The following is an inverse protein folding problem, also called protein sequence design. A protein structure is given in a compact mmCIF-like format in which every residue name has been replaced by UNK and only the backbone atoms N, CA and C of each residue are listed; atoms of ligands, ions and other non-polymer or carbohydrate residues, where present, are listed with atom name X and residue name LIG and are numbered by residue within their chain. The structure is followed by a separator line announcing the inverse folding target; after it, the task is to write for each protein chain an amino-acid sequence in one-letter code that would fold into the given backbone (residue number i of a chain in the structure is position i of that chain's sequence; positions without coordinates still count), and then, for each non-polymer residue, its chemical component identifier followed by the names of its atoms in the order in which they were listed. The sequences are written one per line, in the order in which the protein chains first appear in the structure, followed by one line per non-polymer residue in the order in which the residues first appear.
data_IF_184387584815
#
_entry.id   IF_184387584815
#
_cell.length_a   1.000
_cell.length_b   1.000
_cell.length_c   1.000
_cell.angle_alpha   90.00
_cell.angle_beta   90.00
_cell.angle_gamma   90.00
#
_symmetry.space_group_name_H-M   'P 1'
#
loop_
_entity.id
_entity.type
_entity.pdbx_description
1 polymer ?
#
# COMPACT_ATOMS: atom_id res chain seq x y z
N UNK A 1 -24.54 43.15 28.95
CA UNK A 1 -24.31 42.00 29.14
C UNK A 1 -24.78 40.85 28.59
N UNK A 2 -24.23 40.25 27.56
CA UNK A 2 -24.24 39.32 27.08
C UNK A 2 -23.40 38.80 26.08
N UNK A 3 -22.16 37.99 26.18
CA UNK A 3 -21.50 37.56 24.90
C UNK A 3 -21.85 35.71 24.29
N UNK A 4 -22.63 35.65 23.21
CA UNK A 4 -21.89 35.45 22.14
C UNK A 4 -22.91 33.65 22.49
N UNK A 5 -23.75 33.19 22.02
CA UNK A 5 -24.16 31.58 22.07
C UNK A 5 -23.59 31.08 21.32
N UNK A 6 -22.24 30.50 21.63
CA UNK A 6 -21.59 29.45 20.86
C UNK A 6 -21.80 27.74 20.74
N UNK A 7 -22.32 28.22 19.29
CA UNK A 7 -22.65 26.45 19.34
C UNK A 7 -21.79 25.50 18.31
N UNK A 8 -21.10 24.48 18.92
CA UNK A 8 -20.12 23.99 18.61
C UNK A 8 -20.77 22.48 17.39
N UNK A 9 -20.64 22.49 16.33
CA UNK A 9 -21.56 21.17 15.77
C UNK A 9 -20.15 20.51 15.45
N UNK A 10 -19.65 19.43 16.14
CA UNK A 10 -19.04 18.47 16.27
C UNK A 10 -19.49 17.20 14.79
N UNK A 11 -19.55 17.45 13.41
CA UNK A 11 -19.28 16.44 12.53
C UNK A 11 -18.42 15.93 13.06
N UNK A 12 -18.99 14.23 13.12
CA UNK A 12 -18.25 13.02 13.41
C UNK A 12 -18.28 12.55 11.88
N UNK A 13 -17.43 12.45 10.70
CA UNK A 13 -16.91 11.82 9.97
C UNK A 13 -17.18 10.72 9.70
N UNK A 14 -18.60 9.49 10.44
CA UNK A 14 -18.34 7.76 10.59
C UNK A 14 -18.33 7.96 9.26
N UNK A 15 -16.78 7.90 8.31
CA UNK A 15 -17.13 7.40 6.74
C UNK A 15 -17.75 5.63 6.71
N UNK A 16 -18.28 5.27 5.90
CA UNK A 16 -18.52 4.34 5.49
C UNK A 16 -17.16 3.11 6.09
N UNK A 17 -17.66 2.21 7.25
CA UNK A 17 -16.67 0.78 7.05
C UNK A 17 -16.84 0.30 5.76
N UNK A 18 -15.54 0.95 4.86
CA UNK A 18 -15.45 0.03 3.61
C UNK A 18 -14.74 -1.18 3.89
N UNK A 19 -15.74 -2.29 3.36
CA UNK A 19 -14.90 -3.94 3.33
C UNK A 19 -14.12 -3.68 2.56
N UNK A 20 -12.41 -4.17 2.89
CA UNK A 20 -11.02 -3.90 2.22
C UNK A 20 -11.61 -4.99 1.00
N UNK A 21 -11.38 -4.89 -0.08
CA UNK A 21 -11.34 -5.89 -1.03
C UNK A 21 -9.90 -6.37 -1.62
N UNK A 22 -9.91 -7.60 -1.65
CA UNK A 22 -8.47 -8.40 -1.97
C UNK A 22 -8.59 -8.93 -3.36
N UNK A 23 -7.50 -9.97 -3.72
CA UNK A 23 -7.29 -11.05 -4.29
C UNK A 23 -7.54 -12.34 -3.46
N UNK A 24 -8.62 -12.94 -3.56
CA UNK A 24 -8.37 -14.41 -2.90
C UNK A 24 -8.71 -15.98 -3.74
N UNK A 25 -7.80 -16.24 -3.96
CA UNK A 25 -7.25 -17.39 -4.71
C UNK A 25 -6.28 -18.42 -4.56
N UNK A 26 -6.28 -19.74 -4.92
CA UNK A 26 -5.29 -20.32 -4.96
C UNK A 26 -4.70 -20.79 -6.09
N UNK A 27 -3.04 -20.58 -6.81
CA UNK A 27 -2.70 -20.97 -7.73
C UNK A 27 -1.31 -21.45 -7.65
N UNK A 28 -1.26 -22.06 -9.00
CA UNK A 28 0.47 -22.34 -8.94
C UNK A 28 1.39 -21.20 -9.74
N UNK A 29 0.39 -20.07 -10.05
CA UNK A 29 0.93 -19.10 -10.20
C UNK A 29 0.51 -17.82 -9.69
N UNK A 30 0.89 -16.46 -10.29
CA UNK A 30 -0.06 -15.46 -9.58
C UNK A 30 -1.76 -15.49 -10.35
N UNK A 31 -2.60 -15.41 -9.19
CA UNK A 31 -3.90 -15.62 -9.64
C UNK A 31 -4.67 -14.27 -9.06
N UNK A 32 -5.53 -13.99 -10.07
CA UNK A 32 -6.47 -12.46 -9.74
C UNK A 32 -7.60 -12.66 -8.97
N UNK A 33 -8.67 -12.58 -8.02
CA UNK A 33 -9.57 -13.13 -8.02
C UNK A 33 -10.19 -11.98 -6.97
N UNK A 34 -10.87 -10.82 -7.37
CA UNK A 34 -11.30 -9.61 -6.12
C UNK A 34 -12.13 -10.36 -5.73
N UNK A 35 -12.65 -10.41 -4.30
CA UNK A 35 -13.53 -10.25 -3.55
C UNK A 35 -13.77 -9.65 -2.32
N UNK A 36 -14.65 -9.50 -1.75
CA UNK A 36 -14.96 -8.34 -0.75
C UNK A 36 -14.74 -8.90 0.27
N UNK A 37 -13.66 -8.41 1.15
CA UNK A 37 -13.15 -8.92 2.59
C UNK A 37 -14.62 -8.81 4.04
N UNK A 38 -14.70 -9.83 4.60
CA UNK A 38 -15.23 -9.53 6.07
C UNK A 38 -14.70 -7.95 6.87
N UNK A 39 -15.64 -7.44 7.72
CA UNK A 39 -15.31 -6.35 8.09
C UNK A 39 -14.28 -6.24 8.84
N UNK A 40 -14.23 -7.24 9.22
CA UNK A 40 -12.71 -7.93 10.62
C UNK A 40 -11.50 -7.91 9.48
N UNK A 41 -11.66 -7.81 8.56
CA UNK A 41 -10.37 -8.20 8.12
C UNK A 41 -9.84 -6.99 7.95
N UNK A 42 -8.14 -6.90 7.94
CA UNK A 42 -7.24 -5.33 7.93
C UNK A 42 -6.00 -5.82 6.43
N UNK A 43 -5.84 -6.76 6.60
CA UNK A 43 -5.08 -7.20 5.33
C UNK A 43 -5.21 -8.13 4.30
N UNK A 44 -4.63 -7.78 2.96
CA UNK A 44 -4.69 -8.40 2.21
C UNK A 44 -3.22 -9.19 2.35
N UNK A 45 -3.36 -10.79 2.24
CA UNK A 45 -2.19 -11.86 2.32
C UNK A 45 -1.61 -12.66 1.36
N UNK A 46 -0.71 -13.16 0.87
CA UNK A 46 0.29 -13.79 -0.14
C UNK A 46 0.92 -14.48 0.74
N UNK A 47 0.56 -15.73 0.45
CA UNK A 47 1.77 -16.86 0.55
C UNK A 47 2.05 -17.65 -1.02
N UNK A 48 3.47 -17.60 -0.94
CA UNK A 48 4.03 -18.63 -2.01
C UNK A 48 4.88 -19.23 -1.19
N UNK A 49 4.79 -20.71 -1.61
CA UNK A 49 5.64 -21.50 -0.95
C UNK A 49 5.91 -22.03 -2.14
N UNK A 50 7.20 -22.68 -2.29
CA UNK A 50 8.18 -22.97 -3.46
C UNK A 50 8.51 -24.30 -3.19
N UNK A 51 7.87 -25.75 -3.89
CA UNK A 51 8.00 -26.73 -4.06
C UNK A 51 8.83 -26.82 -5.13
N UNK A 52 10.08 -28.00 -5.32
CA UNK A 52 10.83 -28.01 -6.40
C UNK A 52 10.20 -29.23 -7.41
N UNK A 53 9.32 -29.89 -6.78
CA UNK A 53 8.81 -31.10 -7.46
C UNK A 53 7.64 -31.29 -8.29
N UNK A 54 6.80 -30.01 -7.29
CA UNK A 54 5.23 -29.97 -7.25
C UNK A 54 4.62 -28.71 -7.95
N UNK A 55 6.35 -27.84 -8.32
CA UNK A 55 5.77 -26.48 -8.34
C UNK A 55 5.60 -25.97 -7.56
N UNK A 56 5.59 -23.95 -7.67
CA UNK A 56 5.19 -23.18 -6.74
C UNK A 56 3.35 -23.12 -6.44
N UNK A 57 2.97 -22.58 -5.10
CA UNK A 57 1.69 -22.49 -4.97
C UNK A 57 1.05 -21.21 -4.05
N UNK A 58 0.62 -20.52 -4.79
CA UNK A 58 0.28 -18.97 -4.52
C UNK A 58 -1.23 -19.27 -3.97
N UNK A 59 -0.85 -18.40 -2.56
CA UNK A 59 -2.47 -19.02 -2.13
C UNK A 59 -2.93 -16.96 -1.36
N UNK A 60 -4.09 -16.25 -1.87
CA UNK A 60 -4.53 -15.06 -1.52
C UNK A 60 -5.67 -15.14 -0.64
N UNK A 61 -5.55 -14.24 0.27
CA UNK A 61 -6.60 -14.35 1.35
C UNK A 61 -6.54 -12.93 2.11
N UNK A 62 -7.33 -13.04 2.97
CA UNK A 62 -8.07 -11.68 3.88
C UNK A 62 -8.10 -12.21 4.97
N UNK A 63 -7.26 -11.14 6.10
CA UNK A 63 -7.27 -11.95 7.27
C UNK A 63 -7.13 -10.60 8.13
N UNK A 64 -6.71 -10.66 9.61
CA UNK A 64 -7.78 -9.06 10.19
C UNK A 64 -6.22 -9.25 11.07
N UNK A 65 -4.93 -10.07 11.02
CA UNK A 65 -4.06 -9.60 11.34
C UNK A 65 -2.89 -10.55 10.20
N UNK A 66 -1.78 -10.24 10.25
CA UNK A 66 -0.93 -10.53 9.11
C UNK A 66 0.85 -9.99 9.84
N UNK A 67 1.54 -11.42 9.61
CA UNK A 67 3.01 -11.29 9.88
C UNK A 67 3.79 -11.66 8.99
N UNK A 68 4.21 -10.46 8.05
CA UNK A 68 5.39 -10.66 6.56
C UNK A 68 6.35 -11.91 7.51
N UNK A 69 6.81 -13.14 6.12
CA UNK A 69 8.18 -13.57 6.44
C UNK A 69 8.91 -12.93 5.07
N UNK A 70 10.12 -13.07 5.73
CA UNK A 70 11.09 -12.92 4.18
C UNK A 70 12.12 -13.86 3.92
N UNK A 71 11.67 -15.60 4.54
CA UNK A 71 12.09 -16.44 3.64
C UNK A 71 12.59 -16.48 2.73
N UNK A 72 13.40 -15.97 2.30
CA UNK A 72 13.97 -16.02 0.91
C UNK A 72 15.69 -16.23 0.66
N UNK A 73 16.06 -16.24 1.52
CA UNK A 73 18.06 -16.61 1.60
C UNK A 73 17.97 -17.32 2.28
N UNK A 74 18.76 -18.27 1.90
CA UNK A 74 19.89 -19.41 2.43
C UNK A 74 19.53 -20.97 1.77
N UNK A 75 18.50 -21.19 1.91
CA UNK A 75 18.29 -22.70 2.07
C UNK A 75 17.06 -23.07 1.13
N UNK A 76 18.07 -23.43 -0.21
CA UNK A 76 16.96 -24.45 -1.17
C UNK A 76 16.74 -25.82 -0.13
N UNK A 77 16.21 -25.69 0.69
CA UNK A 77 15.07 -26.84 1.47
C UNK A 77 13.91 -26.63 1.12
N UNK A 78 13.46 -27.31 0.33
CA UNK A 78 12.14 -28.09 -0.18
C UNK A 78 10.86 -27.29 1.17
N UNK A 79 9.96 -26.52 0.67
CA UNK A 79 9.03 -25.83 1.27
C UNK A 79 9.27 -24.77 1.55
N UNK A 80 10.70 -24.01 0.90
CA UNK A 80 10.70 -21.97 1.28
C UNK A 80 9.64 -21.76 1.40
N UNK A 81 8.95 -20.99 2.17
CA UNK A 81 7.03 -20.13 2.57
C UNK A 81 7.48 -18.69 2.65
N UNK A 82 7.25 -17.94 2.04
CA UNK A 82 6.89 -16.63 1.92
C UNK A 82 6.01 -15.85 2.03
N UNK A 83 5.78 -15.29 3.42
CA UNK A 83 4.05 -14.37 3.60
C UNK A 83 4.39 -13.16 3.56
N UNK A 84 3.52 -12.25 2.78
CA UNK A 84 3.03 -10.91 2.08
C UNK A 84 2.31 -10.36 2.80
N UNK A 85 2.37 -9.28 3.40
CA UNK A 85 1.05 -8.21 4.04
C UNK A 85 1.01 -7.13 3.69
N UNK A 86 -0.51 -6.47 3.07
CA UNK A 86 -0.48 -5.46 2.43
C UNK A 86 -1.76 -4.64 3.37
N UNK A 87 -2.04 -3.70 3.25
CA UNK A 87 -3.57 -2.76 3.21
C UNK A 87 -3.81 -1.61 2.32
N UNK A 88 -5.26 -2.04 2.13
CA UNK A 88 -5.78 -0.93 0.83
C UNK A 88 -5.92 -2.12 -0.02
N UNK A 89 -7.15 -1.47 -1.13
CA UNK A 89 -7.72 -2.61 -1.93
C UNK A 89 -7.32 -3.35 -2.92
N UNK A 90 -7.32 -4.02 -3.00
CA UNK A 90 -6.51 -5.15 -4.29
C UNK A 90 -5.13 -5.29 -4.36
N UNK A 91 -4.56 -4.54 -2.81
CA UNK A 91 -3.59 -4.51 -2.85
C UNK A 91 -2.41 -5.40 -3.12
N UNK A 92 -2.82 -6.66 -3.09
CA UNK A 92 -2.12 -8.43 -3.53
C UNK A 92 -2.25 -8.41 -4.70
N UNK A 93 -2.41 -7.73 -5.67
CA UNK A 93 -2.76 -7.83 -7.26
C UNK A 93 -1.31 -8.64 -7.85
N UNK A 94 0.01 -8.02 -7.73
CA UNK A 94 1.11 -8.36 -7.97
C UNK A 94 1.65 -9.71 -7.49
N UNK A 95 2.69 -10.86 -7.64
CA UNK A 95 3.93 -11.15 -6.62
C UNK A 95 4.93 -10.26 -6.73
N UNK A 96 5.11 -9.91 -5.61
CA UNK A 96 6.79 -9.40 -5.73
C UNK A 96 8.00 -10.26 -5.77
N UNK A 97 8.92 -10.25 -6.78
CA UNK A 97 10.22 -10.72 -6.73
C UNK A 97 10.86 -10.32 -5.86
N UNK A 98 11.56 -11.18 -4.81
CA UNK A 98 12.74 -10.75 -4.07
C UNK A 98 13.81 -10.24 -4.77
N UNK A 99 13.84 -9.98 -6.02
CA UNK A 99 14.99 -9.21 -6.65
C UNK A 99 15.03 -7.99 -6.09
N UNK A 100 16.47 -7.53 -6.03
CA UNK A 100 16.02 -6.15 -5.23
C UNK A 100 15.15 -5.13 -6.40
N UNK A 101 14.06 -4.65 -5.59
CA UNK A 101 13.39 -3.56 -7.07
C UNK A 101 14.60 -2.35 -6.77
N UNK A 102 14.91 -1.68 -7.60
CA UNK A 102 15.16 -0.76 -8.01
C UNK A 102 14.32 0.51 -7.42
N UNK A 103 14.17 1.21 -5.82
CA UNK A 103 13.69 2.18 -6.12
C UNK A 103 13.40 3.42 -7.03
N UNK A 104 13.03 3.45 -7.90
CA UNK A 104 12.97 4.42 -9.17
C UNK A 104 12.25 5.51 -7.65
N UNK A 105 12.33 6.27 -7.35
CA UNK A 105 12.29 7.31 -6.67
C UNK A 105 12.24 8.71 -7.70
N UNK A 106 10.91 8.61 -8.47
CA UNK A 106 10.14 9.36 -9.21
C UNK A 106 9.28 10.22 -8.38
N UNK A 107 10.12 11.00 -7.66
CA UNK A 107 10.06 12.59 -6.66
C UNK A 107 9.78 13.45 -7.80
N UNK A 108 8.51 14.58 -7.45
CA UNK A 108 8.64 15.40 -8.72
C UNK A 108 9.89 16.05 -8.07
N UNK A 109 11.14 16.88 -9.09
CA UNK A 109 12.30 17.32 -9.02
C UNK A 109 11.72 18.29 -8.13
N UNK A 110 12.36 18.95 -6.86
CA UNK A 110 12.17 20.20 -6.02
C UNK A 110 12.64 21.65 -6.78
N UNK A 111 13.38 21.69 -7.92
CA UNK A 111 14.05 22.29 -8.56
C UNK A 111 13.25 23.31 -9.21
N UNK A 112 11.90 23.07 -9.61
CA UNK A 112 10.96 23.85 -10.21
C UNK A 112 10.10 24.99 -9.35
N UNK A 113 10.59 24.34 -7.64
CA UNK A 113 9.35 25.14 -6.63
C UNK A 113 10.29 26.74 -6.73
N UNK A 114 11.32 26.40 -6.38
CA UNK A 114 12.65 27.17 -5.93
C UNK A 114 12.89 27.95 -7.13
N UNK A 115 12.54 27.61 -8.28
CA UNK A 115 12.98 28.75 -9.28
C UNK A 115 11.59 29.62 -9.30
N UNK A 116 10.50 29.01 -9.08
CA UNK A 116 9.90 30.24 -9.51
C UNK A 116 9.59 31.45 -8.15
N UNK A 117 9.95 30.52 -7.02
CA UNK A 117 9.56 31.78 -6.04
C UNK A 117 11.33 32.61 -5.65
N UNK A 118 12.30 32.61 -6.45
CA UNK A 118 13.43 33.63 -6.53
C UNK A 118 12.66 34.78 -7.69
N UNK A 119 12.18 34.13 -8.87
CA UNK A 119 11.76 34.97 -9.87
C UNK A 119 10.44 35.96 -9.29
N UNK A 120 9.35 35.37 -8.90
CA UNK A 120 8.62 36.05 -7.72
C UNK A 120 9.15 37.16 -6.90
N UNK A 121 10.25 36.81 -6.00
CA UNK A 121 10.78 37.51 -5.72
C UNK A 121 11.75 38.84 -6.33
N UNK A 122 12.25 38.60 -7.54
CA UNK A 122 13.14 39.30 -7.89
C UNK A 122 11.90 40.41 -8.82
N UNK A 123 11.19 40.26 -9.63
CA UNK A 123 9.21 40.91 -9.78
C UNK A 123 9.47 42.08 -8.96
N UNK A 124 8.92 41.55 -7.16
CA UNK A 124 8.31 42.46 -6.30
C UNK A 124 9.51 43.77 -6.24
N UNK A 125 10.90 43.17 -6.19
CA UNK A 125 11.78 44.20 -5.33
C UNK A 125 12.00 44.95 -6.91
N UNK A 126 11.74 45.18 -8.04
CA UNK A 126 12.15 45.92 -9.22
C UNK A 126 11.56 47.19 -8.34
N UNK A 127 12.23 48.52 -8.61
CA UNK A 127 11.49 49.90 -8.71
C UNK A 127 10.84 50.04 -9.49
N UNK A 128 9.39 50.73 -9.50
CA UNK A 128 8.68 51.24 -10.82
C UNK A 128 9.71 52.68 -11.25
N UNK A 129 9.91 51.95 -12.54
CA UNK A 129 10.72 53.33 -13.31
C UNK A 129 9.50 53.69 -14.06
#
# INVERSE_FOLDING_TARGET
MKPGLLLLVALVAAGPALALRCHVCSSSTNCEKAQDCTASARYCRTITKLEPLLGNLVEKDCVESCTPTHNLQGQVSSGATATRCCQGDLCNKSLQSSAPARSRLSGPAPGLALALGLLLAALLSAPSL
#
